data_IF_831425812420
#
_entry.id   IF_831425812420
#
_cell.length_a   1.000
_cell.length_b   1.000
_cell.length_c   1.000
_cell.angle_alpha   90.00
_cell.angle_beta   90.00
_cell.angle_gamma   90.00
#
_symmetry.space_group_name_H-M   'P 1'
#
loop_
_entity.id
_entity.type
_entity.pdbx_description
1 polymer ?
#
# COMPACT_ATOMS: atom_id res chain seq x y z
N UNK A 1 8.09 -4.11 -27.62
CA UNK A 1 6.99 -4.11 -26.62
C UNK A 1 6.15 -4.97 -27.12
N UNK A 2 5.51 -5.43 -26.30
CA UNK A 2 4.11 -5.66 -26.79
C UNK A 2 3.14 -4.85 -26.08
N UNK A 3 2.08 -4.28 -26.59
CA UNK A 3 1.35 -3.56 -26.68
C UNK A 3 0.40 -3.76 -25.56
N UNK A 4 0.01 -4.91 -24.96
CA UNK A 4 -0.64 -5.19 -24.34
C UNK A 4 0.22 -5.10 -22.29
N UNK A 5 1.74 -5.64 -22.77
CA UNK A 5 2.34 -5.34 -21.29
C UNK A 5 2.73 -3.81 -21.88
N UNK A 6 2.78 -2.98 -22.52
CA UNK A 6 3.32 -1.57 -22.26
C UNK A 6 2.15 -0.89 -21.93
N UNK A 7 0.43 -1.38 -22.30
CA UNK A 7 -0.70 -1.08 -21.47
C UNK A 7 -0.72 -1.21 -20.00
N UNK A 8 0.13 -2.66 -19.31
CA UNK A 8 0.17 -3.03 -18.17
C UNK A 8 1.48 -1.86 -17.46
N UNK A 9 2.38 -1.44 -17.61
CA UNK A 9 3.34 -0.58 -17.28
C UNK A 9 2.84 0.76 -17.31
N UNK A 10 1.72 1.25 -18.15
CA UNK A 10 1.42 2.72 -18.05
C UNK A 10 0.48 2.45 -17.37
N UNK A 11 -0.83 1.43 -16.73
CA UNK A 11 -1.72 1.85 -15.80
C UNK A 11 -1.04 1.36 -14.90
N UNK A 12 0.29 0.29 -13.92
CA UNK A 12 0.92 0.59 -12.77
C UNK A 12 1.55 2.00 -12.63
N UNK A 13 2.15 2.44 -13.50
CA UNK A 13 2.82 4.11 -13.22
C UNK A 13 1.72 5.20 -12.76
N UNK A 14 0.77 4.86 -13.90
CA UNK A 14 -0.56 6.31 -13.63
C UNK A 14 -1.28 5.59 -11.29
N UNK A 15 -1.30 4.40 -11.63
CA UNK A 15 -2.11 4.39 -10.25
C UNK A 15 -1.46 5.04 -9.14
N UNK A 16 0.15 4.33 -9.31
CA UNK A 16 1.13 4.79 -8.28
C UNK A 16 1.61 5.54 -7.96
N UNK A 17 1.34 6.67 -9.44
CA UNK A 17 1.66 7.87 -9.63
C UNK A 17 0.72 8.69 -8.96
N UNK A 18 -0.79 8.47 -9.12
CA UNK A 18 -1.97 9.30 -8.39
C UNK A 18 -1.92 8.76 -7.31
N UNK A 19 -1.41 7.92 -5.84
CA UNK A 19 -1.12 7.81 -4.76
C UNK A 19 -0.26 8.69 -4.65
N UNK A 20 0.70 8.69 -5.10
CA UNK A 20 1.97 10.28 -4.44
C UNK A 20 1.63 11.44 -4.57
N UNK A 21 0.73 11.79 -5.72
CA UNK A 21 0.31 12.87 -6.15
C UNK A 21 -0.90 13.13 -5.33
N UNK A 22 -2.00 12.33 -4.57
CA UNK A 22 -2.88 12.29 -3.40
C UNK A 22 -2.21 12.72 -2.44
N UNK A 23 -1.04 12.05 -1.69
CA UNK A 23 -0.46 12.27 -0.72
C UNK A 23 -0.10 13.73 -0.38
N UNK A 24 0.52 14.16 -1.26
CA UNK A 24 0.57 15.92 -1.60
C UNK A 24 -0.67 16.53 -1.65
N UNK A 25 -1.22 16.33 -2.48
CA UNK A 25 -2.73 17.08 -2.29
C UNK A 25 -3.16 16.67 -0.95
N UNK A 26 -3.23 15.86 -0.29
CA UNK A 26 -3.51 15.85 1.19
C UNK A 26 -2.60 16.68 1.64
N UNK A 27 -1.88 16.80 1.87
CA UNK A 27 -0.35 17.83 2.76
C UNK A 27 -1.10 19.33 2.44
N UNK A 28 -1.37 19.58 1.13
CA UNK A 28 -2.01 20.83 0.66
C UNK A 28 -3.29 20.90 1.52
N UNK A 29 -4.15 20.38 1.49
CA UNK A 29 -5.48 20.50 2.27
C UNK A 29 -5.44 20.32 3.92
N UNK A 30 -4.11 20.13 4.41
CA UNK A 30 -3.95 20.22 5.42
C UNK A 30 -3.52 21.67 5.81
N UNK A 31 -2.67 22.11 4.93
CA UNK A 31 -2.72 23.63 4.79
C UNK A 31 -4.19 24.64 5.10
N UNK A 32 -4.84 24.24 4.59
CA UNK A 32 -6.65 24.82 4.77
C UNK A 32 -7.41 24.42 5.86
N UNK A 33 -7.20 23.71 7.26
CA UNK A 33 -7.28 23.14 8.13
C UNK A 33 -8.24 21.94 8.34
N UNK A 34 -8.30 21.34 6.95
CA UNK A 34 -8.78 19.76 6.63
C UNK A 34 -7.71 19.35 7.54
N UNK A 35 -8.63 18.62 8.11
CA UNK A 35 -7.96 17.48 9.28
C UNK A 35 -7.87 15.72 8.56
N UNK A 36 -6.74 15.30 8.97
CA UNK A 36 -6.75 13.69 8.89
C UNK A 36 -7.96 13.12 9.02
N UNK A 37 -8.49 13.11 10.02
CA UNK A 37 -9.60 12.45 10.66
C UNK A 37 -11.02 12.36 9.40
N UNK A 38 -11.09 13.61 9.05
CA UNK A 38 -12.19 14.07 8.62
C UNK A 38 -11.50 13.62 6.88
N UNK A 39 -10.64 14.06 6.70
CA UNK A 39 -10.11 13.38 4.84
C UNK A 39 -9.96 12.04 4.27
N UNK A 40 -9.79 11.06 5.68
CA UNK A 40 -10.35 9.89 5.83
C UNK A 40 -11.62 9.12 5.94
N UNK A 41 -11.93 9.79 6.56
CA UNK A 41 -13.73 9.20 6.49
C UNK A 41 -14.22 9.38 5.50
N UNK A 42 -14.34 10.58 4.14
CA UNK A 42 -14.61 10.90 3.21
C UNK A 42 -14.11 10.16 2.48
N UNK A 43 -12.63 10.04 2.21
CA UNK A 43 -12.33 9.08 1.21
C UNK A 43 -12.59 7.78 1.40
N UNK A 44 -12.12 7.13 2.12
CA UNK A 44 -12.87 5.51 2.48
C UNK A 44 -14.27 5.40 2.17
N UNK A 45 -14.99 6.35 2.98
CA UNK A 45 -16.67 5.93 2.57
C UNK A 45 -16.66 6.33 1.18
N UNK A 46 -16.40 7.15 0.80
CA UNK A 46 -16.68 7.69 -0.73
C UNK A 46 -16.46 6.54 -1.71
N UNK A 47 -15.20 6.22 -1.85
CA UNK A 47 -14.16 5.36 -2.82
C UNK A 47 -14.67 4.02 -2.49
N UNK A 48 -14.72 3.47 -1.52
CA UNK A 48 -15.83 2.47 -0.97
C UNK A 48 -16.86 2.17 -1.63
N UNK A 49 -17.65 3.23 -1.65
CA UNK A 49 -19.10 3.24 -2.53
C UNK A 49 -18.92 3.22 -4.06
N UNK A 50 -18.04 3.55 -4.58
CA UNK A 50 -17.81 3.97 -5.76
C UNK A 50 -17.80 2.45 -6.24
N UNK A 51 -16.48 2.40 -5.53
CA UNK A 51 -15.60 0.61 -5.85
C UNK A 51 -16.61 -0.19 -6.00
N UNK A 52 -17.42 -0.49 -5.15
CA UNK A 52 -18.60 -1.63 -4.54
C UNK A 52 -19.54 -1.23 -6.18
N UNK A 53 -20.28 0.03 -5.65
CA UNK A 53 -20.85 0.06 -7.71
C UNK A 53 -20.60 0.03 -8.66
N UNK A 54 -18.93 -0.03 -8.87
CA UNK A 54 -18.15 -0.52 -9.85
C UNK A 54 -18.47 -2.01 -10.27
N UNK A 55 -18.35 -2.18 -9.02
CA UNK A 55 -17.99 -4.05 -8.84
C UNK A 55 -19.51 -4.81 -9.54
N UNK A 56 -20.71 -4.13 -8.69
CA UNK A 56 -22.07 -4.74 -8.96
C UNK A 56 -22.61 -3.81 -10.47
N UNK A 57 -22.14 -3.27 -11.19
CA UNK A 57 -22.37 -2.74 -12.25
C UNK A 57 -21.36 -3.36 -12.96
N UNK A 58 -20.35 -4.17 -12.75
CA UNK A 58 -19.49 -5.47 -13.93
C UNK A 58 -19.81 -6.57 -13.40
N UNK A 59 -21.51 -6.96 -12.51
CA UNK A 59 -22.08 -8.04 -12.52
C UNK A 59 -21.18 -9.49 -11.30
N UNK A 60 -20.01 -8.72 -10.75
CA UNK A 60 -19.31 -9.16 -9.55
C UNK A 60 -20.39 -9.80 -8.43
N UNK A 61 -20.52 -10.72 -8.25
CA UNK A 61 -21.77 -11.62 -7.16
C UNK A 61 -20.89 -11.73 -6.07
N UNK A 62 -19.46 -11.67 -5.87
CA UNK A 62 -18.64 -11.76 -4.94
C UNK A 62 -18.73 -10.54 -3.72
N UNK A 63 -19.48 -9.20 -4.21
CA UNK A 63 -19.95 -8.27 -3.24
C UNK A 63 -21.07 -8.17 -2.66
N UNK A 64 -21.88 -9.53 -2.78
CA UNK A 64 -23.22 -10.17 -2.12
C UNK A 64 -22.68 -11.19 -1.17
N UNK A 65 -21.75 -12.20 -1.62
CA UNK A 65 -21.47 -13.24 -1.71
C UNK A 65 -20.51 -13.38 -0.11
N UNK A 66 -19.51 -12.30 -0.15
CA UNK A 66 -18.98 -12.33 1.28
C UNK A 66 -19.15 -11.87 2.57
N UNK A 67 -20.11 -11.23 2.30
CA UNK A 67 -21.52 -11.09 3.32
C UNK A 67 -22.19 -12.22 4.10
N UNK A 68 -22.17 -13.54 2.98
CA UNK A 68 -23.14 -14.60 3.81
C UNK A 68 -22.05 -15.42 5.06
N UNK A 69 -20.82 -15.25 4.78
CA UNK A 69 -20.03 -16.25 5.42
C UNK A 69 -19.22 -15.24 6.67
N UNK A 70 -19.91 -15.63 7.46
CA UNK A 70 -19.17 -14.50 8.80
C UNK A 70 -17.80 -15.14 9.33
N UNK A 71 -16.85 -15.79 8.79
CA UNK A 71 -15.28 -15.66 8.86
C UNK A 71 -14.98 -14.36 8.52
N UNK A 72 -15.20 -14.73 7.05
CA UNK A 72 -15.04 -14.00 5.39
C UNK A 72 -15.32 -12.51 6.49
N UNK A 73 -16.40 -12.34 6.76
CA UNK A 73 -16.55 -11.00 7.51
C UNK A 73 -15.78 -10.66 8.61
N UNK A 74 -15.28 -11.53 9.40
CA UNK A 74 -14.86 -11.41 10.61
C UNK A 74 -13.40 -10.79 10.23
N UNK A 75 -12.98 -11.35 9.28
CA UNK A 75 -11.65 -11.07 8.54
C UNK A 75 -11.12 -9.52 7.96
N UNK A 76 -12.78 -9.39 7.24
CA UNK A 76 -13.07 -7.78 6.34
C UNK A 76 -13.55 -6.94 7.68
N UNK A 77 -13.57 -7.15 8.40
CA UNK A 77 -14.01 -6.51 9.60
C UNK A 77 -12.44 -5.73 10.03
N UNK A 78 -11.71 -6.99 10.42
CA UNK A 78 -10.43 -6.67 10.61
C UNK A 78 -9.39 -5.82 9.94
N UNK A 79 -9.32 -6.44 8.38
CA UNK A 79 -9.05 -6.03 7.01
C UNK A 79 -9.17 -4.37 7.22
N UNK A 80 -10.57 -3.99 7.43
CA UNK A 80 -10.86 -2.53 7.16
C UNK A 80 -10.33 -1.70 8.44
N UNK A 81 -10.45 -2.04 9.48
CA UNK A 81 -10.56 -1.38 10.46
C UNK A 81 -8.81 -0.99 10.61
N UNK A 82 -8.13 -2.64 10.80
CA UNK A 82 -6.82 -2.18 10.92
C UNK A 82 -5.39 -2.43 10.01
N UNK A 83 -6.18 -3.01 8.37
CA UNK A 83 -5.52 -2.44 7.53
C UNK A 83 -5.65 -1.44 6.87
N UNK A 84 -6.78 -1.06 6.32
CA UNK A 84 -7.07 -0.37 5.69
C UNK A 84 -7.09 1.15 6.56
N UNK A 85 -7.86 1.14 7.37
CA UNK A 85 -8.34 2.61 8.10
C UNK A 85 -6.77 2.79 9.21
N UNK A 86 -6.12 1.54 9.76
CA UNK A 86 -5.19 2.09 10.18
C UNK A 86 -4.06 2.80 9.48
N UNK A 87 -3.47 1.95 8.44
CA UNK A 87 -2.79 2.41 7.18
C UNK A 87 -3.22 4.12 6.50
N UNK A 88 -4.13 4.25 6.33
CA UNK A 88 -4.89 5.52 5.81
C UNK A 88 -4.69 6.27 7.04
N UNK A 89 -5.02 5.78 7.98
CA UNK A 89 -5.14 7.46 8.90
C UNK A 89 -3.88 7.51 9.50
N UNK A 90 -3.50 6.90 9.54
CA UNK A 90 -1.55 7.14 10.54
C UNK A 90 -0.81 7.95 9.51
N UNK A 91 -1.08 7.10 8.41
CA UNK A 91 0.00 8.21 6.71
C UNK A 91 -0.80 9.68 6.87
N UNK A 92 -1.71 9.58 7.27
CA UNK A 92 -1.66 11.17 6.77
C UNK A 92 -1.58 11.70 7.78
N UNK A 93 -1.72 11.57 9.20
CA UNK A 93 -1.15 12.08 10.89
C UNK A 93 -0.07 12.10 10.29
N UNK A 94 0.96 10.96 9.02
CA UNK A 94 2.19 11.47 9.77
C UNK A 94 2.87 12.64 8.39
N UNK A 95 1.69 12.78 7.23
CA UNK A 95 1.74 14.18 6.44
C UNK A 95 1.20 15.41 6.82
N UNK A 96 0.51 15.16 7.94
CA UNK A 96 -0.10 16.67 8.67
C UNK A 96 0.98 17.16 9.71
N UNK A 97 1.65 16.18 9.78
CA UNK A 97 3.11 16.62 11.38
C UNK A 97 4.26 16.92 10.45
N UNK A 98 4.44 16.22 9.38
CA UNK A 98 5.59 16.31 8.66
C UNK A 98 5.35 16.85 7.18
N UNK A 99 5.36 15.87 6.21
CA UNK A 99 5.20 16.30 4.49
C UNK A 99 5.19 14.78 3.76
N UNK A 100 4.45 15.20 2.77
CA UNK A 100 4.41 13.55 1.80
C UNK A 100 5.02 12.87 1.50
N UNK A 101 6.43 13.38 1.45
CA UNK A 101 7.55 12.75 0.55
C UNK A 101 8.22 12.04 1.98
N UNK A 102 8.55 12.89 3.31
CA UNK A 102 8.64 11.44 4.30
C UNK A 102 7.67 10.49 4.65
N UNK A 103 6.48 10.72 5.06
CA UNK A 103 5.71 10.23 4.90
C UNK A 103 5.42 8.70 4.36
N UNK A 104 5.61 9.06 3.18
CA UNK A 104 5.42 8.23 2.03
C UNK A 104 6.68 6.96 1.95
N UNK A 105 8.06 7.71 2.46
CA UNK A 105 9.48 6.74 2.40
C UNK A 105 8.86 5.87 3.88
N UNK A 106 8.63 6.30 4.68
CA UNK A 106 8.37 5.93 6.13
C UNK A 106 7.23 4.85 6.28
N UNK A 107 6.00 4.86 4.96
CA UNK A 107 5.19 3.97 4.98
C UNK A 107 5.73 2.59 3.90
N UNK A 108 6.89 3.36 3.28
CA UNK A 108 7.56 2.14 2.19
C UNK A 108 8.27 1.25 2.82
N UNK A 109 8.53 1.11 4.45
CA UNK A 109 8.60 0.28 5.51
C UNK A 109 7.89 -0.85 5.62
N UNK A 110 6.76 -1.12 5.04
CA UNK A 110 5.84 -2.32 4.79
C UNK A 110 6.57 -3.49 4.69
N UNK A 111 6.78 -3.49 3.39
CA UNK A 111 7.34 -4.59 2.79
C UNK A 111 8.75 -5.71 3.54
N UNK A 112 9.41 -4.42 4.05
CA UNK A 112 10.58 -4.86 5.00
C UNK A 112 10.06 -5.48 6.26
N UNK A 113 8.87 -4.82 7.05
CA UNK A 113 8.49 -5.68 8.12
C UNK A 113 7.16 -7.04 7.99
N UNK A 114 6.90 -7.26 6.13
CA UNK A 114 6.51 -8.07 5.88
C UNK A 114 7.02 -9.12 5.67
N UNK A 115 8.23 -8.86 5.73
CA UNK A 115 9.60 -9.58 4.95
C UNK A 115 9.86 -10.56 6.66
N UNK A 116 10.00 -9.29 7.72
CA UNK A 116 10.80 -9.85 8.41
C UNK A 116 9.79 -10.78 9.20
N UNK A 117 8.05 -10.52 9.56
CA UNK A 117 7.43 -11.24 9.77
C UNK A 117 7.25 -12.38 9.39
N UNK A 118 7.67 -12.95 7.84
CA UNK A 118 7.32 -13.48 7.08
C UNK A 118 8.25 -15.16 7.49
N UNK A 119 9.94 -14.32 7.40
CA UNK A 119 10.95 -14.85 8.24
C UNK A 119 10.68 -15.62 9.96
N UNK A 120 10.40 -14.91 10.68
CA UNK A 120 9.60 -15.20 11.98
C UNK A 120 9.07 -16.48 12.04
N UNK A 121 7.58 -16.62 10.73
CA UNK A 121 6.66 -17.35 10.86
C UNK A 121 7.43 -18.87 10.59
N UNK A 122 8.27 -18.60 9.40
CA UNK A 122 8.74 -19.59 9.11
C UNK A 122 9.74 -20.64 9.47
N UNK A 123 10.44 -19.39 10.39
CA UNK A 123 11.90 -20.18 11.39
C UNK A 123 12.56 -20.26 10.38
N UNK A 124 12.92 -19.64 9.40
CA UNK A 124 13.78 -19.14 8.13
C UNK A 124 14.13 -17.51 8.47
N UNK A 125 15.70 -17.80 8.30
CA UNK A 125 16.72 -17.14 7.92
C UNK A 125 16.62 -16.05 6.69
N UNK A 126 15.99 -14.96 6.69
CA UNK A 126 15.93 -13.99 5.32
C UNK A 126 16.88 -14.55 4.80
N UNK A 127 16.90 -14.65 2.95
CA UNK A 127 18.01 -14.23 2.13
C UNK A 127 18.70 -13.31 1.99
N UNK A 128 20.09 -13.36 1.60
CA UNK A 128 21.21 -12.54 1.44
C UNK A 128 20.54 -11.11 1.29
N UNK A 129 19.96 -11.31 -0.04
CA UNK A 129 19.51 -10.27 -0.66
C UNK A 129 18.04 -9.57 0.22
N UNK A 130 17.52 -10.20 0.80
CA UNK A 130 16.62 -9.83 1.63
C UNK A 130 17.34 -9.16 3.10
N UNK A 131 18.29 -9.85 3.93
CA UNK A 131 19.13 -8.83 4.59
C UNK A 131 19.56 -7.46 3.84
N UNK A 132 20.04 -7.49 2.66
CA UNK A 132 20.75 -6.16 1.77
C UNK A 132 19.40 -5.29 2.01
N UNK A 133 18.34 -5.35 1.58
CA UNK A 133 16.85 -4.64 1.77
C UNK A 133 16.74 -3.90 2.60
N UNK A 134 16.91 -5.06 4.61
CA UNK A 134 16.47 -4.71 5.13
C UNK A 134 17.52 -3.32 5.67
N UNK A 135 18.67 -4.06 5.58
CA UNK A 135 19.61 -2.99 5.88
C UNK A 135 19.71 -1.69 5.22
N UNK A 136 19.14 -1.61 3.89
CA UNK A 136 19.38 -0.52 3.32
C UNK A 136 17.79 0.24 3.74
N UNK A 137 16.65 0.02 4.14
CA UNK A 137 15.58 -0.09 4.87
C UNK A 137 15.91 1.04 6.03
N UNK A 138 17.22 0.55 6.88
CA UNK A 138 17.29 1.13 8.30
C UNK A 138 18.27 2.39 8.00
N UNK A 139 19.10 2.27 6.70
CA UNK A 139 19.83 3.16 6.11
C UNK A 139 18.93 4.45 5.95
N UNK A 140 18.44 4.12 5.14
CA UNK A 140 17.20 5.06 4.32
C UNK A 140 16.14 5.76 5.64
N UNK A 141 16.03 5.10 6.32
CA UNK A 141 14.85 5.74 7.47
C UNK A 141 15.96 6.92 8.34
N UNK A 142 17.19 5.96 9.30
CA UNK A 142 17.83 6.93 9.46
C UNK A 142 18.12 7.93 9.02
N UNK A 143 18.56 8.09 7.99
CA UNK A 143 18.90 9.58 6.48
C UNK A 143 17.73 10.70 6.98
N UNK A 144 16.18 10.00 6.75
CA UNK A 144 14.89 10.64 6.95
C UNK A 144 14.68 11.21 8.17
N UNK A 145 14.73 10.60 9.11
CA UNK A 145 15.13 10.88 10.72
C UNK A 145 15.98 12.09 10.91
N UNK A 146 16.99 12.07 11.10
CA UNK A 146 18.56 12.59 11.44
C UNK A 146 18.87 13.25 10.55
N UNK A 147 18.69 13.77 9.30
CA UNK A 147 19.05 14.10 8.29
C UNK A 147 20.97 14.65 8.47
N UNK A 148 21.41 13.27 8.81
CA UNK A 148 22.80 12.87 8.86
C UNK A 148 23.30 13.50 10.26
N UNK A 149 22.80 13.96 10.90
CA UNK A 149 22.66 14.87 12.85
C UNK A 149 22.53 13.47 13.42
N UNK A 150 23.12 13.10 14.06
CA UNK A 150 23.10 11.55 15.21
C UNK A 150 22.23 12.42 16.30
N UNK A 151 22.51 13.56 16.85
CA UNK A 151 22.04 14.11 18.01
C UNK A 151 20.79 14.69 18.36
N UNK A 152 20.34 14.22 16.73
CA UNK A 152 19.05 15.38 17.10
C UNK A 152 17.94 14.41 16.03
N UNK A 153 16.65 14.62 16.08
CA UNK A 153 15.68 14.42 15.14
C UNK A 153 15.23 15.97 14.67
N UNK A 154 15.43 15.27 13.31
CA UNK A 154 14.79 16.12 12.20
C UNK A 154 13.46 15.99 11.67
N UNK A 155 12.26 15.39 11.85
CA UNK A 155 11.43 15.03 12.00
C UNK A 155 10.38 14.98 13.29
N UNK A 156 9.15 15.63 13.37
CA UNK A 156 8.29 15.25 14.23
C UNK A 156 8.02 14.17 15.04
N UNK A 157 7.70 13.72 16.49
CA UNK A 157 7.48 12.35 16.89
C UNK A 157 5.88 11.83 16.41
N UNK A 158 4.97 12.74 16.00
CA UNK A 158 3.97 12.29 15.55
C UNK A 158 4.32 11.90 13.77
N UNK A 159 5.28 12.68 13.11
CA UNK A 159 5.39 11.96 11.57
C UNK A 159 6.23 10.79 11.79
N UNK A 160 7.02 10.70 12.86
CA UNK A 160 7.58 9.33 13.31
C UNK A 160 6.56 8.39 13.48
N UNK A 161 6.12 8.32 14.53
CA UNK A 161 5.24 7.48 14.81
C UNK A 161 4.03 6.51 13.73
N UNK A 162 3.16 8.13 13.49
CA UNK A 162 2.67 7.95 12.15
C UNK A 162 3.10 7.13 10.98
N UNK A 163 4.35 7.07 10.15
CA UNK A 163 4.74 6.76 9.33
C UNK A 163 4.92 5.14 9.56
N UNK A 164 5.60 4.77 11.05
CA UNK A 164 5.62 3.66 11.64
C UNK A 164 4.69 2.86 11.96
N UNK A 165 3.70 3.50 12.57
CA UNK A 165 2.11 2.84 12.14
C UNK A 165 1.74 2.07 11.30
N UNK A 166 1.72 3.73 9.81
CA UNK A 166 1.36 3.53 8.64
C UNK A 166 2.23 2.11 7.85
N UNK A 167 3.62 1.89 8.18
CA UNK A 167 4.05 0.90 7.37
C UNK A 167 3.54 -0.40 8.14
N UNK A 168 3.99 -0.51 9.60
CA UNK A 168 2.65 -1.71 10.35
C UNK A 168 1.28 -1.87 9.54
N UNK A 169 0.38 -1.16 9.55
CA UNK A 169 -1.06 -1.25 9.26
C UNK A 169 -0.90 -1.57 8.09
N UNK A 170 0.29 -0.85 7.23
CA UNK A 170 0.50 -1.32 5.42
C UNK A 170 0.87 -3.17 5.51
N UNK A 171 1.48 -3.46 6.37
CA UNK A 171 2.29 -5.07 6.20
C UNK A 171 0.61 -5.99 6.70
N UNK A 172 -0.26 -5.28 7.71
CA UNK A 172 -1.23 -5.96 8.06
C UNK A 172 -2.66 -5.63 6.33
N UNK A 173 -2.62 -4.43 6.13
CA UNK A 173 -3.08 -4.33 4.75
C UNK A 173 -3.00 -5.42 3.72
N UNK A 174 -1.45 -6.03 3.63
CA UNK A 174 -1.32 -6.74 2.55
C UNK A 174 -1.30 -7.97 2.85
N UNK A 175 -1.24 -8.61 3.93
CA UNK A 175 -0.83 -10.12 4.60
C UNK A 175 -2.57 -10.73 4.97
N UNK A 176 -3.42 -9.47 5.72
CA UNK A 176 -4.21 -9.94 6.22
C UNK A 176 -5.76 -10.22 4.56
N UNK A 177 -5.97 -10.28 3.95
CA UNK A 177 -6.98 -10.38 3.00
C UNK A 177 -6.58 -10.98 1.89
N UNK A 178 -5.29 -12.17 1.87
CA UNK A 178 -4.74 -13.15 1.33
C UNK A 178 -5.74 -14.14 1.03
N UNK A 179 -6.38 -14.63 1.89
CA UNK A 179 -7.55 -15.57 1.92
C UNK A 179 -8.56 -14.88 1.15
N UNK A 180 -9.28 -13.75 1.55
CA UNK A 180 -10.46 -13.30 0.72
C UNK A 180 -10.31 -13.29 -0.56
N UNK A 181 -8.66 -12.57 -0.86
CA UNK A 181 -8.49 -12.11 -2.35
C UNK A 181 -8.61 -13.85 -3.14
N UNK A 182 -8.07 -14.75 -2.59
CA UNK A 182 -8.60 -16.27 -3.22
C UNK A 182 -10.01 -16.49 -3.72
N UNK A 183 -10.82 -16.07 -2.88
CA UNK A 183 -12.24 -16.31 -3.06
C UNK A 183 -12.81 -15.56 -3.76
N UNK A 184 -12.46 -13.73 -3.55
CA UNK A 184 -13.15 -12.89 -3.88
C UNK A 184 -12.65 -11.70 -4.92
N UNK A 185 -13.44 -11.47 -5.82
CA UNK A 185 -12.24 -9.87 -6.49
C UNK A 185 -12.07 -8.86 -5.56
N UNK A 186 -10.85 -8.49 -5.72
CA UNK A 186 -9.79 -7.39 -5.12
C UNK A 186 -10.52 -5.92 -4.69
N UNK A 187 -11.49 -5.53 -5.91
CA UNK A 187 -12.61 -4.53 -6.02
C UNK A 187 -13.79 -5.09 -4.68
N UNK A 188 -13.96 -6.09 -4.67
CA UNK A 188 -15.20 -6.29 -3.66
C UNK A 188 -14.39 -6.21 -2.62
N UNK A 189 -13.17 -6.90 -2.01
CA UNK A 189 -12.35 -7.32 -0.70
C UNK A 189 -11.87 -5.44 -0.18
N UNK A 190 -11.30 -5.16 -1.21
CA UNK A 190 -11.13 -3.26 -0.76
C UNK A 190 -12.21 -2.68 -0.94
N UNK A 191 -13.48 -2.43 -1.34
CA UNK A 191 -14.35 -1.85 -1.31
C UNK A 191 -15.27 -2.09 -0.03
N UNK A 192 -15.39 -3.36 0.47
CA UNK A 192 -16.02 -3.54 1.62
C UNK A 192 -15.22 -3.24 2.82
N UNK A 193 -13.99 -3.25 2.68
CA UNK A 193 -12.28 -2.78 3.86
C UNK A 193 -12.72 -1.43 4.07
N UNK A 194 -12.76 -0.53 2.80
CA UNK A 194 -12.88 0.84 2.77
C UNK A 194 -14.59 1.13 3.62
N UNK A 195 -15.16 0.86 3.17
CA UNK A 195 -16.63 1.18 3.63
C UNK A 195 -17.04 0.53 5.28
N UNK A 196 -16.03 -0.26 5.93
CA UNK A 196 -16.01 -1.10 7.17
C UNK A 196 -15.02 0.16 8.05
N UNK A 197 -14.04 -0.01 7.30
CA UNK A 197 -13.09 1.26 8.02
C UNK A 197 -13.61 2.47 8.15
N UNK A 198 -13.79 3.13 6.72
CA UNK A 198 -15.25 4.78 7.21
C UNK A 198 -16.14 4.50 8.05
N UNK A 199 -16.98 3.44 8.07
CA UNK A 199 -18.09 3.71 9.12
C UNK A 199 -17.70 3.40 10.52
N UNK A 200 -16.36 2.27 10.70
CA UNK A 200 -15.70 2.73 11.89
C UNK A 200 -15.28 3.55 12.34
N UNK A 201 -14.96 4.18 11.74
CA UNK A 201 -13.90 5.51 12.27
C UNK A 201 -15.18 6.87 11.86
N UNK A 202 -16.24 6.68 11.33
CA UNK A 202 -17.35 7.65 11.45
C UNK A 202 -18.05 7.91 13.04
N UNK A 203 -17.84 6.61 14.02
CA UNK A 203 -17.98 6.98 15.48
C UNK A 203 -17.07 7.52 16.12
N UNK A 204 -16.10 7.92 15.68
CA UNK A 204 -14.38 8.66 16.35
C UNK A 204 -15.06 10.27 15.99
N UNK A 205 -15.05 10.47 14.76
CA UNK A 205 -15.14 11.89 13.85
C UNK A 205 -16.35 11.36 12.65
N UNK A 206 -17.33 11.92 12.93
CA UNK A 206 -18.42 12.09 11.97
C UNK A 206 -18.20 13.02 10.42
N UNK A 207 -18.38 12.41 9.13
CA UNK A 207 -18.27 13.46 8.06
C UNK A 207 -18.71 14.74 8.33
N UNK A 208 -19.75 14.82 9.21
CA UNK A 208 -20.59 16.18 8.87
C UNK A 208 -19.38 16.90 9.88
N UNK A 209 -18.89 16.44 10.95
CA UNK A 209 -18.00 17.43 11.44
C UNK A 209 -16.51 17.90 11.12
N UNK A 210 -16.79 18.85 10.12
CA UNK A 210 -15.91 19.45 9.13
C UNK A 210 -15.03 21.30 10.01
N UNK A 211 -13.94 21.07 9.88
CA UNK A 211 -13.08 22.50 10.26
C UNK A 211 -12.18 22.97 8.90
N UNK A 212 -12.31 22.73 7.81
CA UNK A 212 -11.80 23.11 6.77
C UNK A 212 -11.88 24.49 6.11
N UNK A 213 -11.30 25.23 5.12
CA UNK A 213 -11.83 25.97 4.47
C UNK A 213 -12.46 25.42 3.07
N UNK A 214 -13.83 25.70 2.69
CA UNK A 214 -14.05 25.22 1.59
C UNK A 214 -13.46 26.65 0.38
N UNK A 215 -12.94 26.03 -0.43
CA UNK A 215 -12.48 27.20 -1.69
C UNK A 215 -12.84 26.01 -3.43
N UNK A 216 -12.65 26.84 -4.27
CA UNK A 216 -12.55 25.74 -5.17
C UNK A 216 -11.65 25.27 -5.08
N UNK A 217 -10.16 25.17 -5.25
CA UNK A 217 -8.84 24.38 -5.26
C UNK A 217 -9.18 23.11 -3.91
N UNK A 218 -9.57 23.78 -3.08
CA UNK A 218 -9.90 22.70 -1.53
C UNK A 218 -10.92 21.86 -2.05
N UNK A 219 -12.40 22.13 -2.84
CA UNK A 219 -13.19 21.44 -3.28
C UNK A 219 -12.44 20.03 -4.43
N UNK A 220 -11.83 20.78 -5.41
CA UNK A 220 -11.02 20.06 -6.56
C UNK A 220 -9.96 18.88 -5.98
N UNK A 221 -8.99 19.88 -4.50
CA UNK A 221 -8.65 18.69 -4.26
C UNK A 221 -8.84 17.50 -3.18
N UNK A 222 -10.09 17.66 -2.71
CA UNK A 222 -10.61 16.28 -1.90
C UNK A 222 -11.36 15.79 -3.01
N UNK A 223 -12.11 16.14 -3.97
CA UNK A 223 -12.66 15.25 -5.43
C UNK A 223 -11.38 14.78 -5.88
N UNK A 224 -10.65 15.11 -6.50
CA UNK A 224 -8.81 14.58 -6.37
C UNK A 224 -8.29 13.05 -6.18
N UNK A 225 -8.44 13.94 -4.45
CA UNK A 225 -8.18 12.43 -3.25
C UNK A 225 -9.12 11.31 -3.37
N UNK A 226 -10.37 11.67 -3.57
CA UNK A 226 -11.09 10.43 -3.91
C UNK A 226 -11.27 9.92 -4.99
N UNK A 227 -11.16 10.69 -6.07
CA UNK A 227 -11.80 9.87 -7.44
C UNK A 227 -10.32 9.41 -7.78
N UNK A 228 -9.56 10.33 -8.27
CA UNK A 228 -8.03 9.98 -8.61
C UNK A 228 -6.99 9.17 -7.42
N UNK A 229 -6.72 9.69 -6.62
CA UNK A 229 -5.94 9.11 -5.51
C UNK A 229 -6.51 7.86 -4.99
N UNK A 230 -8.16 7.67 -4.99
CA UNK A 230 -8.14 6.38 -4.75
C UNK A 230 -9.20 5.88 -6.10
N UNK A 231 -10.14 5.85 -6.05
CA UNK A 231 -10.43 4.80 -7.50
C UNK A 231 -9.92 4.60 -8.78
N UNK A 232 -9.52 5.60 -8.98
CA UNK A 232 -8.87 5.57 -10.56
C UNK A 232 -7.29 4.97 -10.46
N UNK A 233 -6.76 5.77 -8.89
CA UNK A 233 -5.53 4.69 -8.69
C UNK A 233 -5.41 3.51 -8.34
N UNK A 234 -6.42 2.63 -7.80
CA UNK A 234 -7.26 1.01 -7.40
C UNK A 234 -6.85 0.48 -8.87
N UNK A 235 -7.82 0.66 -9.60
CA UNK A 235 -8.41 1.06 -10.81
C UNK A 235 -7.32 0.59 -12.18
N UNK A 236 -6.14 1.21 -11.84
CA UNK A 236 -5.43 1.09 -12.54
C UNK A 236 -4.46 0.51 -11.86
N UNK A 237 -4.08 0.30 -10.61
CA UNK A 237 -3.29 -0.77 -10.66
C UNK A 237 -3.25 -2.10 -10.43
N UNK A 238 -4.43 -2.45 -10.22
CA UNK A 238 -4.91 -3.92 -10.03
C UNK A 238 -5.10 -3.96 -11.74
N UNK A 239 -5.81 -3.35 -12.51
CA UNK A 239 -6.01 -3.16 -13.62
C UNK A 239 -4.48 -3.22 -14.43
N UNK A 240 -3.19 -3.00 -13.86
CA UNK A 240 -2.15 -3.35 -14.63
C UNK A 240 -1.76 -4.89 -14.03
N UNK A 241 -2.33 -5.98 -13.40
CA UNK A 241 -2.20 -6.90 -12.65
C UNK A 241 -2.61 -7.84 -14.02
N UNK A 242 -3.14 -7.73 -15.42
CA UNK A 242 -4.35 -8.36 -16.09
C UNK A 242 -3.31 -8.73 -17.73
N UNK A 243 -2.24 -7.55 -17.08
CA UNK A 243 -1.42 -7.39 -18.22
C UNK A 243 -0.25 -7.44 -18.03
N UNK A 244 0.59 -7.62 -16.52
CA UNK A 244 2.21 -7.64 -16.04
C UNK A 244 2.17 -8.40 -14.81
N UNK A 245 3.04 -8.89 -14.68
CA UNK A 245 3.56 -9.37 -13.37
C UNK A 245 3.30 -8.80 -11.87
N UNK A 246 3.04 -9.48 -11.01
CA UNK A 246 2.58 -8.67 -9.78
C UNK A 246 3.74 -8.23 -9.49
N UNK A 247 5.34 -9.25 -9.19
CA UNK A 247 5.98 -8.34 -9.21
C UNK A 247 6.83 -7.30 -9.83
N UNK A 248 6.26 -7.32 -11.22
CA UNK A 248 6.49 -6.02 -12.53
C UNK A 248 5.83 -4.42 -11.49
N UNK A 249 4.68 -4.86 -11.68
CA UNK A 249 3.38 -4.15 -10.56
C UNK A 249 4.69 -3.15 -9.88
N UNK A 250 5.00 -4.30 -8.34
CA UNK A 250 5.18 -3.97 -7.22
C UNK A 250 6.16 -3.05 -7.23
N UNK A 251 7.33 -3.29 -8.44
CA UNK A 251 8.40 -2.46 -8.36
C UNK A 251 7.98 -1.05 -8.99
N UNK A 252 7.00 -1.05 -10.25
CA UNK A 252 6.37 0.31 -10.99
C UNK A 252 5.74 0.87 -9.59
N UNK A 253 5.77 0.29 -8.16
CA UNK A 253 5.18 1.11 -7.16
C UNK A 253 5.74 1.81 -6.67
N UNK A 254 7.48 2.35 -6.92
CA UNK A 254 8.32 2.92 -6.75
C UNK A 254 7.72 4.97 -6.97
N UNK A 255 6.99 4.79 -8.68
CA UNK A 255 6.55 6.09 -8.96
C UNK A 255 6.10 6.48 -7.28
N UNK A 256 5.24 5.75 -6.82
CA UNK A 256 4.16 6.47 -5.69
C UNK A 256 5.61 7.86 -4.99
N UNK A 257 6.74 7.48 -4.24
CA UNK A 257 7.28 7.95 -3.43
C UNK A 257 8.98 8.80 -4.46
N UNK A 258 8.38 8.45 -5.35
CA UNK A 258 9.16 9.74 -6.56
C UNK A 258 7.88 10.95 -7.18
N UNK A 259 6.68 10.52 -7.27
CA UNK A 259 5.71 11.66 -7.43
C UNK A 259 5.69 12.38 -6.15
N UNK A 260 5.72 11.85 -5.16
CA UNK A 260 5.33 12.92 -3.90
C UNK A 260 6.37 13.31 -3.34
N UNK A 261 7.54 12.78 -3.40
CA UNK A 261 8.86 13.64 -3.23
C UNK A 261 8.86 14.83 -4.68
N UNK A 262 8.85 14.56 -5.77
CA UNK A 262 8.79 15.76 -6.64
C UNK A 262 8.05 16.99 -6.74
N UNK A 263 6.39 16.57 -5.92
CA UNK A 263 5.63 17.59 -6.15
C UNK A 263 5.81 18.09 -4.75
N UNK A 264 6.09 17.55 -3.85
CA UNK A 264 6.42 17.93 -2.11
C UNK A 264 7.41 19.09 -2.60
N UNK A 265 8.23 18.71 -3.40
CA UNK A 265 9.79 19.99 -3.73
C UNK A 265 8.75 21.20 -4.27
N UNK A 266 8.50 20.81 -5.66
CA UNK A 266 8.32 21.54 -6.85
C UNK A 266 6.81 22.78 -6.68
N UNK A 267 5.46 21.83 -5.63
CA UNK A 267 4.69 22.59 -5.99
C UNK A 267 4.62 22.95 -4.55
N UNK A 268 4.91 22.63 -3.43
CA UNK A 268 4.54 22.78 -1.66
C UNK A 268 6.00 23.13 -1.25
N UNK A 269 6.95 23.56 -2.18
CA UNK A 269 8.34 23.87 -2.20
C UNK A 269 8.77 23.51 -0.45
N UNK A 270 8.56 22.37 -0.09
CA UNK A 270 9.44 21.49 0.76
C UNK A 270 10.73 21.74 0.67
N UNK A 271 11.41 21.83 1.93
CA UNK A 271 12.85 21.65 2.39
C UNK A 271 13.51 20.20 1.67
N UNK A 272 13.63 19.23 0.63
CA UNK A 272 14.37 18.45 0.11
C UNK A 272 15.98 18.83 0.25
N UNK A 273 16.55 17.94 1.26
CA UNK A 273 18.04 17.94 1.01
C UNK A 273 18.47 16.79 0.58
N UNK A 274 19.96 16.81 0.54
CA UNK A 274 20.84 15.26 -0.16
C UNK A 274 20.58 14.22 0.89
N UNK A 275 19.92 14.68 2.48
CA UNK A 275 19.58 12.96 2.95
C UNK A 275 18.63 12.62 2.36
N UNK A 276 17.68 13.32 2.40
CA UNK A 276 16.00 12.89 1.62
C UNK A 276 16.72 12.51 0.22
N UNK A 277 16.90 12.80 -0.44
CA UNK A 277 17.59 11.90 -1.71
C UNK A 277 17.97 10.91 -1.75
N UNK A 278 19.13 10.77 -0.67
CA UNK A 278 20.11 9.22 -0.56
C UNK A 278 18.60 8.47 0.12
N UNK A 279 17.50 8.85 1.14
CA UNK A 279 17.13 8.29 2.22
C UNK A 279 15.72 7.49 0.87
N UNK A 280 15.48 8.59 -0.31
CA UNK A 280 14.35 8.36 -1.48
C UNK A 280 15.16 6.90 -2.10
N UNK A 281 16.08 7.29 -2.60
CA UNK A 281 16.89 5.98 -3.37
C UNK A 281 16.95 4.91 -2.82
N UNK A 282 17.91 4.75 -1.52
CA UNK A 282 18.02 3.68 -0.74
C UNK A 282 16.10 2.77 -0.39
N UNK A 283 15.00 3.31 -0.24
CA UNK A 283 14.11 2.78 -0.04
C UNK A 283 13.37 2.26 -1.04
N UNK A 284 13.82 2.68 -2.47
CA UNK A 284 13.48 2.85 -3.85
C UNK A 284 14.39 1.42 -3.99
N UNK A 285 15.42 1.10 -4.18
CA UNK A 285 16.82 0.23 -3.80
C UNK A 285 15.66 -1.08 -3.11
N UNK A 286 15.57 -0.96 -1.93
CA UNK A 286 14.90 -1.99 -0.91
C UNK A 286 13.76 -2.13 -1.46
N UNK A 287 12.61 -1.83 -1.98
CA UNK A 287 11.50 -2.21 -2.71
C UNK A 287 12.15 -2.88 -4.02
N UNK A 288 12.72 -2.69 -4.73
CA UNK A 288 13.02 -3.70 -6.00
C UNK A 288 13.44 -4.26 -5.58
N UNK A 289 14.91 -4.96 -5.19
CA UNK A 289 15.59 -5.87 -4.11
C UNK A 289 14.18 -7.08 -3.84
N UNK A 290 13.58 -6.55 -2.56
CA UNK A 290 12.73 -7.36 -2.02
C UNK A 290 11.15 -7.67 -3.42
N UNK A 291 11.03 -7.10 -4.06
CA UNK A 291 9.98 -7.29 -5.42
C UNK A 291 11.27 -8.89 -5.73
N UNK A 292 11.69 -8.70 -6.21
CA UNK A 292 12.75 -9.52 -6.93
C UNK A 292 13.02 -10.53 -6.12
N UNK A 293 13.05 -10.70 -4.57
CA UNK A 293 12.92 -12.00 -4.25
C UNK A 293 12.35 -12.23 -3.80
N UNK A 294 10.93 -12.00 -3.57
CA UNK A 294 9.97 -12.92 -3.61
C UNK A 294 9.29 -13.42 -4.75
N UNK A 295 9.90 -12.85 -6.25
CA UNK A 295 9.47 -13.51 -7.27
C UNK A 295 10.28 -15.23 -7.74
N UNK A 296 11.95 -14.86 -7.06
CA UNK A 296 12.43 -16.02 -6.92
C UNK A 296 12.14 -16.81 -6.00
N UNK A 297 11.55 -16.78 -4.78
CA UNK A 297 10.68 -17.42 -3.74
C UNK A 297 9.62 -18.31 -4.43
N UNK A 298 8.88 -17.31 -5.45
CA UNK A 298 7.31 -18.53 -6.14
C UNK A 298 8.07 -19.34 -6.82
N UNK A 299 9.25 -18.64 -7.44
CA UNK A 299 9.78 -20.27 -8.62
C UNK A 299 10.10 -21.21 -7.86
N UNK A 300 10.79 -21.22 -7.06
CA UNK A 300 11.22 -22.16 -6.09
C UNK A 300 10.67 -23.05 -5.62
N UNK A 301 9.68 -22.27 -4.96
CA UNK A 301 8.15 -23.20 -4.63
C UNK A 301 7.42 -24.16 -6.01
N UNK A 302 7.42 -23.63 -7.16
CA UNK A 302 6.84 -24.38 -7.85
C UNK A 302 7.86 -25.59 -8.49
N UNK A 303 9.09 -25.48 -8.43
CA UNK A 303 10.12 -26.43 -9.13
C UNK A 303 10.00 -27.52 -7.54
N UNK A 304 9.81 -27.03 -6.59
CA UNK A 304 9.76 -28.02 -5.09
C UNK A 304 8.28 -29.18 -5.65
N UNK A 305 7.12 -28.49 -5.77
CA UNK A 305 6.18 -29.00 -5.92
C UNK A 305 6.06 -29.85 -6.88
N UNK A 306 6.63 -29.21 -8.44
CA UNK A 306 6.68 -30.48 -9.45
C UNK A 306 7.60 -31.86 -8.93
N UNK A 307 8.81 -31.37 -8.67
CA UNK A 307 10.16 -32.35 -8.06
C UNK A 307 9.02 -33.55 -7.03
N UNK A 308 8.02 -32.94 -6.13
CA UNK A 308 7.41 -33.82 -5.06
C UNK A 308 6.53 -34.39 -6.34
N UNK A 309 5.47 -33.73 -6.67
CA UNK A 309 4.76 -34.42 -7.80
C UNK A 309 5.33 -35.82 -8.77
N UNK A 310 5.96 -35.40 -9.15
CA UNK A 310 7.21 -36.42 -10.15
C UNK A 310 8.14 -37.79 -9.29
N UNK A 311 8.36 -37.53 -7.88
CA UNK A 311 8.51 -38.71 -7.06
C UNK A 311 7.60 -39.53 -6.46
N UNK A 312 6.44 -38.98 -6.39
CA UNK A 312 5.64 -39.37 -6.17
C UNK A 312 4.81 -40.53 -7.29
N UNK A 313 4.99 -40.43 -8.36
CA UNK A 313 4.39 -40.59 -9.74
C UNK A 313 5.60 -42.21 -9.77
N UNK A 314 6.68 -41.79 -9.75
CA UNK A 314 7.50 -42.93 -9.60
C UNK A 314 7.65 -44.08 -8.82
N UNK A 315 7.16 -43.86 -7.26
CA UNK A 315 7.18 -44.56 -6.15
C UNK A 315 5.46 -45.05 -6.62
N UNK A 316 4.69 -44.75 -7.15
CA UNK A 316 3.64 -45.54 -7.12
C UNK A 316 3.56 -46.54 -8.29
N UNK A 317 5.04 -46.44 -9.27
CA UNK A 317 5.27 -47.64 -10.73
C UNK A 317 5.71 -48.85 -9.94
N UNK A 318 6.77 -47.96 -9.21
CA UNK A 318 7.67 -49.09 -8.72
C UNK A 318 6.69 -50.48 -7.70
N UNK A 319 5.78 -50.03 -7.18
CA UNK A 319 4.68 -50.98 -6.77
C UNK A 319 4.12 -51.88 -7.30
N UNK A 320 3.85 -51.34 -8.65
CA UNK A 320 3.06 -52.35 -9.72
C UNK A 320 3.88 -53.29 -10.30
N UNK A 321 5.05 -53.41 -9.81
CA UNK A 321 5.88 -54.99 -10.32
C UNK A 321 6.54 -55.51 -9.13
N UNK A 322 6.17 -55.94 -8.43
CA UNK A 322 6.56 -56.65 -7.23
C UNK A 322 5.15 -58.02 -6.69
#
# INVERSE_FOLDING_TARGET
MDKLRFKGIMLAILGTTFWGVSGTIAEFLFKYNFTPEWLVVVRVLLSGILLLSYGLLKGDKGVKEILKNKKDVLTLISFGVLGILGSQYTYFVAIRYGNAATATILQYLSPVIITCYVAFCSKKLPKKSQLLAISLAIVSTFFIITKGNINSLSISKETLLGGLCSAAAGALYTLQPANLLKKYSAITVIGWGMIIGGIAFSFINPPWQFTGTWSVETVSAVEFVVIFGTLFAYCCYLGSLNYIQATETSILGAFEPLSAAFLSVIWLKNPFGIWDFIGTACIIITTVILAYSKKDDEKELVENDEEEGFESVDTDKSKQYI
#
